data_IF_775661370256
#
_entry.id   IF_775661370256
#
_cell.length_a   1.000
_cell.length_b   1.000
_cell.length_c   1.000
_cell.angle_alpha   90.00
_cell.angle_beta   90.00
_cell.angle_gamma   90.00
#
_symmetry.space_group_name_H-M   'P 1'
#
loop_
_entity.id
_entity.type
_entity.pdbx_description
1 polymer ?
#
# COMPACT_ATOMS: atom_id res chain seq x y z
N UNK A 1 -11.79 -25.37 6.08
CA UNK A 1 -12.64 -24.48 4.97
C UNK A 1 -12.39 -22.93 5.38
N UNK A 2 -12.18 -21.99 4.10
CA UNK A 2 -12.00 -20.43 4.62
C UNK A 2 -13.39 -20.19 4.43
N UNK A 3 -13.59 -19.42 5.06
CA UNK A 3 -15.15 -18.83 5.64
C UNK A 3 -14.61 -16.80 5.21
N UNK A 4 -13.89 -16.18 4.83
CA UNK A 4 -13.14 -15.06 4.53
C UNK A 4 -12.24 -14.95 3.28
N UNK A 5 -13.08 -13.74 2.79
CA UNK A 5 -12.00 -13.30 1.75
C UNK A 5 -11.38 -11.59 2.28
N UNK A 6 -9.90 -11.73 1.89
CA UNK A 6 -9.41 -10.59 2.61
C UNK A 6 -9.01 -9.78 1.56
N UNK A 7 -9.51 -8.22 1.99
CA UNK A 7 -8.73 -7.65 0.63
C UNK A 7 -7.42 -6.56 1.35
N UNK A 8 -6.67 -6.53 0.92
CA UNK A 8 -5.41 -5.66 0.96
C UNK A 8 -5.56 -4.27 0.15
N UNK A 9 -5.92 -3.45 0.86
CA UNK A 9 -6.16 -1.88 0.17
C UNK A 9 -5.27 -1.13 0.52
N UNK A 10 -4.03 -1.16 -0.62
CA UNK A 10 -2.72 -0.23 -0.01
C UNK A 10 -3.25 1.28 -0.50
N UNK A 11 -3.73 2.77 -0.38
CA UNK A 11 -4.01 3.82 -0.44
C UNK A 11 -2.55 4.42 -0.38
N UNK A 12 -2.81 5.86 -0.73
CA UNK A 12 -1.85 7.21 -1.12
C UNK A 12 -1.42 7.12 0.68
N UNK A 13 -2.36 7.33 1.56
CA UNK A 13 -2.37 7.81 2.25
C UNK A 13 -2.57 7.12 3.96
N UNK A 14 -2.98 5.78 3.69
CA UNK A 14 -3.54 4.88 4.15
C UNK A 14 -3.49 2.87 3.89
N UNK A 15 -2.90 2.17 4.94
CA UNK A 15 -3.02 1.24 5.02
C UNK A 15 -4.57 0.34 5.16
N UNK A 16 -5.42 -0.36 4.76
CA UNK A 16 -6.81 -0.71 4.93
C UNK A 16 -6.80 -2.30 4.15
N UNK A 17 -7.32 -3.27 5.29
CA UNK A 17 -8.10 -4.54 5.10
C UNK A 17 -9.07 -4.86 5.35
N UNK A 18 -9.58 -5.57 5.13
CA UNK A 18 -11.16 -5.52 4.66
C UNK A 18 -11.29 -7.44 4.57
N UNK A 19 -12.60 -7.67 5.79
CA UNK A 19 -12.74 -8.74 5.15
C UNK A 19 -14.23 -8.91 4.85
N UNK A 20 -14.32 -9.86 3.95
CA UNK A 20 -15.90 -10.01 3.57
C UNK A 20 -15.98 -11.70 3.89
N UNK A 21 -17.62 -11.56 3.88
CA UNK A 21 -18.22 -13.14 3.79
C UNK A 21 -18.21 -13.44 2.59
N UNK A 22 -18.84 -15.21 2.21
CA UNK A 22 -18.97 -15.27 0.75
C UNK A 22 -19.94 -15.09 0.23
N UNK A 23 -20.73 -14.12 0.51
CA UNK A 23 -22.36 -13.37 0.13
C UNK A 23 -21.49 -11.65 -0.14
N UNK A 24 -20.37 -11.61 0.12
CA UNK A 24 -19.80 -10.31 -0.47
C UNK A 24 -19.96 -8.94 0.39
N UNK A 25 -20.64 -9.56 2.19
CA UNK A 25 -21.03 -8.26 2.96
C UNK A 25 -19.54 -7.89 3.75
N UNK A 26 -19.31 -6.90 3.98
CA UNK A 26 -17.89 -6.63 4.93
C UNK A 26 -18.43 -7.10 6.01
N UNK A 27 -17.53 -7.90 6.96
CA UNK A 27 -17.77 -8.35 8.15
C UNK A 27 -16.49 -7.40 9.33
N UNK A 28 -15.83 -6.94 8.69
CA UNK A 28 -14.67 -6.62 9.68
C UNK A 28 -13.65 -5.44 8.30
N UNK A 29 -13.08 -4.77 9.05
CA UNK A 29 -12.48 -3.54 8.56
C UNK A 29 -11.27 -2.80 9.15
N UNK A 30 -9.93 -2.72 8.98
CA UNK A 30 -9.22 -1.77 9.59
C UNK A 30 -8.36 -0.97 8.85
N UNK A 31 -8.02 -0.07 9.08
CA UNK A 31 -7.66 1.51 8.98
C UNK A 31 -6.42 1.91 9.70
N UNK A 32 -5.01 2.18 8.68
CA UNK A 32 -4.16 2.60 9.42
C UNK A 32 -3.44 3.95 8.81
N UNK A 33 -3.52 5.31 8.80
CA UNK A 33 -2.36 6.08 8.33
C UNK A 33 -0.90 5.87 8.06
N UNK A 34 0.27 6.26 7.51
CA UNK A 34 1.04 6.23 7.31
C UNK A 34 2.02 7.83 6.78
N UNK A 35 3.18 7.71 7.23
CA UNK A 35 3.96 8.85 7.72
C UNK A 35 3.79 9.84 5.45
N UNK A 36 3.59 10.54 5.33
CA UNK A 36 3.74 11.17 4.36
C UNK A 36 5.47 11.68 4.54
N UNK A 37 6.29 12.00 3.41
CA UNK A 37 7.59 12.52 3.63
C UNK A 37 7.84 13.40 2.42
N UNK A 38 8.21 14.91 2.70
CA UNK A 38 8.34 15.70 2.03
C UNK A 38 9.78 16.23 2.12
N UNK A 39 10.64 15.80 1.43
CA UNK A 39 11.94 16.22 1.49
C UNK A 39 12.62 17.44 0.63
N UNK A 40 11.98 18.12 -0.07
CA UNK A 40 11.85 19.14 -0.41
C UNK A 40 10.68 19.43 -1.26
N UNK A 41 10.30 20.79 -1.68
CA UNK A 41 9.12 21.19 -2.14
C UNK A 41 8.71 20.46 -3.99
N UNK A 42 7.32 20.07 -3.68
CA UNK A 42 7.22 19.07 -4.83
C UNK A 42 7.30 17.91 -4.93
N UNK A 43 8.74 17.33 -3.75
CA UNK A 43 8.39 16.35 -3.85
C UNK A 43 8.12 15.50 -2.67
N UNK A 44 7.20 14.15 -2.72
CA UNK A 44 6.15 13.09 -2.10
C UNK A 44 7.43 11.68 -2.22
N UNK A 45 7.36 11.29 -1.28
CA UNK A 45 7.82 9.82 -0.31
C UNK A 45 7.33 9.46 0.44
N UNK A 46 7.64 7.50 0.76
CA UNK A 46 7.05 6.95 1.47
C UNK A 46 8.17 6.07 2.05
N UNK A 47 7.91 5.51 2.81
CA UNK A 47 8.91 4.48 3.61
C UNK A 47 8.07 3.58 3.21
N UNK A 48 8.94 2.83 2.64
CA UNK A 48 8.57 1.06 2.15
C UNK A 48 8.22 -0.10 2.80
N UNK A 49 8.94 0.46 4.30
CA UNK A 49 8.72 -0.61 5.52
C UNK A 49 7.51 0.09 6.22
N UNK A 50 6.96 1.42 6.56
CA UNK A 50 6.47 1.88 7.31
C UNK A 50 4.86 1.39 6.78
N UNK A 51 4.43 1.49 4.88
CA UNK A 51 3.54 0.80 3.71
C UNK A 51 3.31 -1.26 4.31
N UNK A 52 4.21 -1.47 4.37
CA UNK A 52 4.57 -3.04 5.08
C UNK A 52 4.14 -2.83 6.28
N UNK A 53 4.29 -2.56 7.43
CA UNK A 53 4.56 -2.68 9.35
C UNK A 53 2.66 -2.46 8.63
N UNK A 54 2.09 -1.13 8.40
CA UNK A 54 0.69 -0.55 8.51
C UNK A 54 -0.03 -1.82 8.00
N UNK A 55 0.06 -1.95 6.71
CA UNK A 55 -0.92 -3.28 5.57
C UNK A 55 -1.24 -4.68 6.63
N UNK A 56 0.56 -5.09 7.12
CA UNK A 56 0.15 -5.95 7.78
C UNK A 56 -0.54 -6.56 9.50
N UNK A 57 -0.19 -5.18 9.97
CA UNK A 57 -1.00 -4.54 11.05
C UNK A 57 -2.84 -4.53 10.93
N UNK A 58 -3.23 -3.80 9.96
CA UNK A 58 -4.63 -3.54 9.73
C UNK A 58 -5.11 -5.17 9.44
N UNK A 59 -4.46 -6.10 8.75
CA UNK A 59 -5.18 -7.23 8.41
C UNK A 59 -5.02 -8.18 9.76
N UNK A 60 -4.25 -8.03 10.79
CA UNK A 60 -4.10 -8.96 12.21
C UNK A 60 -5.41 -8.43 12.70
N UNK A 61 -5.70 -7.03 12.66
CA UNK A 61 -6.31 -6.34 13.49
C UNK A 61 -8.04 -6.20 12.97
N UNK A 62 -8.23 -6.58 11.56
CA UNK A 62 -9.26 -6.44 10.61
C UNK A 62 -9.43 -7.94 11.45
N UNK A 63 -9.18 -9.62 11.60
CA UNK A 63 -9.09 -10.33 11.70
C UNK A 63 -9.35 -10.54 13.30
N UNK A 64 -8.90 -9.70 14.38
CA UNK A 64 -9.07 -9.85 15.61
C UNK A 64 -10.25 -9.60 15.76
N UNK A 65 -10.57 -8.44 15.32
CA UNK A 65 -12.28 -7.85 15.55
C UNK A 65 -12.99 -8.56 15.69
N UNK A 66 -12.81 -9.99 14.82
CA UNK A 66 -14.19 -10.72 14.76
C UNK A 66 -13.13 -12.48 15.39
N UNK A 67 -12.20 -12.38 15.75
CA UNK A 67 -11.68 -13.81 16.38
C UNK A 67 -11.74 -14.42 15.17
N UNK A 68 -11.21 -13.88 13.70
CA UNK A 68 -10.70 -15.21 13.06
C UNK A 68 -9.06 -15.47 12.89
N UNK A 69 -8.78 -16.72 12.48
CA UNK A 69 -7.74 -17.27 12.34
C UNK A 69 -7.46 -17.71 10.73
N UNK A 70 -6.07 -17.85 10.79
CA UNK A 70 -5.90 -17.73 9.38
C UNK A 70 -6.16 -19.02 8.56
N UNK A 71 -6.43 -19.92 9.23
CA UNK A 71 -7.40 -20.99 8.26
C UNK A 71 -8.82 -20.35 8.00
N UNK A 72 -9.15 -19.16 8.54
CA UNK A 72 -10.61 -18.80 8.21
C UNK A 72 -10.48 -18.04 7.04
N UNK A 73 -9.17 -17.86 6.42
CA UNK A 73 -9.18 -16.87 5.10
C UNK A 73 -9.04 -17.58 4.02
N UNK A 74 -9.59 -17.82 2.90
CA UNK A 74 -9.97 -18.54 1.57
C UNK A 74 -8.86 -17.78 0.79
N UNK A 75 -8.91 -16.29 0.72
CA UNK A 75 -8.15 -16.02 -0.89
C UNK A 75 -8.24 -14.32 -0.17
N UNK A 76 -6.79 -14.09 -0.74
CA UNK A 76 -6.35 -12.66 -0.52
C UNK A 76 -6.27 -11.89 -1.92
N UNK A 77 -6.90 -11.11 -1.69
CA UNK A 77 -6.96 -9.49 -3.00
C UNK A 77 -6.18 -8.47 -2.99
N UNK A 78 -5.09 -8.28 -3.82
CA UNK A 78 -4.57 -6.91 -3.24
C UNK A 78 -4.15 -6.01 -4.13
N UNK A 79 -5.01 -4.74 -3.91
CA UNK A 79 -4.93 -3.48 -5.02
C UNK A 79 -3.69 -2.83 -3.97
N UNK A 80 -2.97 -2.42 -5.34
CA UNK A 80 -1.64 -1.66 -4.93
C UNK A 80 -1.60 -0.38 -4.56
N UNK A 81 -0.53 0.75 -4.39
CA UNK A 81 -0.38 2.12 -4.78
C UNK A 81 0.01 2.07 -5.94
N UNK A 82 -0.62 2.32 -7.36
CA UNK A 82 0.09 2.79 -8.48
C UNK A 82 1.43 3.72 -8.34
N UNK A 83 1.95 3.41 -9.83
CA UNK A 83 2.74 4.40 -10.21
C UNK A 83 3.92 5.12 -9.12
N UNK A 84 3.81 3.82 -8.00
CA UNK A 84 4.77 4.40 -6.84
C UNK A 84 5.75 3.18 -7.09
N UNK A 85 7.08 3.74 -7.29
CA UNK A 85 8.21 3.07 -7.41
C UNK A 85 9.07 2.63 -5.65
N UNK A 86 9.48 1.50 -5.90
CA UNK A 86 10.23 0.83 -4.84
C UNK A 86 11.41 0.43 -5.58
N UNK A 87 12.74 0.56 -4.92
CA UNK A 87 13.75 -0.26 -5.28
C UNK A 87 14.57 -0.90 -4.31
N UNK A 88 14.61 -2.07 -4.45
CA UNK A 88 15.35 -3.12 -2.61
C UNK A 88 16.60 -3.87 -3.48
N UNK A 89 17.06 -4.02 -2.60
CA UNK A 89 18.44 -5.49 -2.34
C UNK A 89 17.52 -6.03 -2.39
N UNK A 90 18.14 -7.41 -3.71
CA UNK A 90 18.12 -8.35 -4.29
C UNK A 90 18.09 -9.75 -3.11
N UNK A 91 19.14 -9.71 -1.96
CA UNK A 91 19.45 -10.33 -1.34
C UNK A 91 19.33 -9.85 0.01
N UNK A 92 19.01 -8.84 0.44
CA UNK A 92 18.65 -8.39 1.81
C UNK A 92 16.91 -8.13 2.05
N UNK A 93 16.60 -7.34 0.71
CA UNK A 93 14.86 -7.10 0.58
C UNK A 93 15.04 -5.72 1.45
N UNK A 94 16.08 -4.88 1.58
CA UNK A 94 16.08 -3.88 2.65
C UNK A 94 15.94 -2.76 1.00
N UNK A 95 14.88 -1.76 1.44
CA UNK A 95 14.82 -0.93 0.63
C UNK A 95 15.98 0.04 0.33
N UNK A 96 16.64 0.60 -0.68
CA UNK A 96 17.74 1.42 -0.95
C UNK A 96 17.22 2.64 -0.80
N UNK A 97 16.14 3.22 -0.96
CA UNK A 97 15.70 4.57 -1.25
C UNK A 97 14.06 4.70 -0.33
N UNK A 98 13.84 5.62 0.25
CA UNK A 98 12.35 5.61 0.09
C UNK A 98 11.41 5.43 -1.46
N UNK A 99 10.09 4.79 -1.04
CA UNK A 99 9.45 4.93 -2.33
C UNK A 99 9.17 6.46 -2.61
N UNK A 100 9.30 6.64 -4.09
CA UNK A 100 8.72 7.80 -5.25
C UNK A 100 7.26 7.67 -5.25
N UNK A 101 6.28 8.08 -4.92
CA UNK A 101 5.49 8.04 -5.18
C UNK A 101 4.58 8.97 -6.63
N UNK A 102 3.81 9.00 -6.90
CA UNK A 102 2.78 8.96 -8.15
C UNK A 102 2.68 10.79 -7.73
N UNK A 103 2.15 11.58 -7.03
CA UNK A 103 2.07 12.62 -6.19
C UNK A 103 3.41 13.75 -6.46
N UNK A 104 4.67 12.87 -6.70
CA UNK A 104 5.98 13.85 -6.48
C UNK A 104 5.85 14.54 -8.05
N UNK A 105 6.63 15.69 -7.84
CA UNK A 105 6.78 16.16 -9.03
C UNK A 105 8.36 16.50 -9.12
N UNK A 106 9.07 15.75 -8.92
CA UNK A 106 10.70 15.84 -8.79
C UNK A 106 10.87 15.76 -10.51
N UNK A 107 10.28 15.29 -11.59
CA UNK A 107 10.36 14.78 -12.60
C UNK A 107 9.39 15.90 -13.47
N UNK A 108 9.17 16.46 -13.41
CA UNK A 108 7.83 17.30 -13.79
C UNK A 108 8.61 18.01 -14.90
N UNK A 109 9.80 18.51 -14.66
CA UNK A 109 10.56 19.19 -15.66
C UNK A 109 11.44 18.55 -17.04
N UNK A 110 11.31 17.37 -16.33
CA UNK A 110 11.81 16.49 -17.79
C UNK A 110 10.59 15.91 -18.37
N UNK A 111 9.44 16.35 -18.12
CA UNK A 111 8.11 16.14 -19.30
C UNK A 111 8.00 17.05 -19.50
N UNK A 112 8.12 18.44 -19.25
CA UNK A 112 8.19 19.82 -20.08
C UNK A 112 9.17 19.44 -20.97
N UNK A 113 10.31 18.74 -21.09
CA UNK A 113 11.56 18.55 -22.05
C UNK A 113 11.43 17.56 -23.15
N UNK A 114 10.85 16.29 -22.60
CA UNK A 114 9.70 16.05 -23.64
C UNK A 114 8.76 16.15 -24.20
N UNK A 115 7.65 17.40 -23.66
CA UNK A 115 6.94 18.12 -24.60
C UNK A 115 7.45 18.63 -25.72
N UNK A 116 8.28 19.71 -25.02
CA UNK A 116 9.21 20.85 -26.04
C UNK A 116 9.68 20.02 -27.32
N UNK A 117 10.05 18.49 -26.87
CA UNK A 117 10.92 18.28 -28.13
C UNK A 117 9.74 17.03 -29.14
N UNK A 118 8.97 17.63 -28.81
CA UNK A 118 7.50 17.09 -29.50
C UNK A 118 6.83 15.42 -29.58
N UNK A 119 7.29 15.03 -28.30
CA UNK A 119 6.65 13.84 -27.88
C UNK A 119 5.38 14.11 -27.47
#
# INVERSE_FOLDING_TARGET
MGKYLMALDQGTTSSRSILFDKSGNIISMAQKEFTQIYPAPGFVEHNPREIWSSQFATAIEAMANIGAVCEDIEAIGITNQRETTVVWDKETGEPVYNAIVWQCRRTAHMIDEVVKKGY
#
